data_IF_519678372818
#
_entry.id   IF_519678372818
#
_cell.length_a   1.000
_cell.length_b   1.000
_cell.length_c   1.000
_cell.angle_alpha   90.00
_cell.angle_beta   90.00
_cell.angle_gamma   90.00
#
_symmetry.space_group_name_H-M   'P 1'
#
loop_
_entity.id
_entity.type
_entity.pdbx_description
1 polymer ?
2 non-polymer ?
3 non-polymer ?
4 water ?
#
# COMPACT_ATOMS: atom_id res chain seq x y z
N UNK A 6 -5.08 -21.59 -4.35
CA UNK A 6 -6.41 -21.02 -3.99
C UNK A 6 -6.53 -19.59 -4.51
N UNK A 7 -7.41 -18.81 -3.90
CA UNK A 7 -7.62 -17.42 -4.29
C UNK A 7 -7.38 -16.50 -3.09
N UNK A 8 -6.80 -15.34 -3.35
CA UNK A 8 -6.53 -14.36 -2.30
C UNK A 8 -7.03 -12.98 -2.71
N UNK A 9 -7.76 -12.34 -1.80
CA UNK A 9 -8.29 -11.01 -2.07
C UNK A 9 -7.47 -9.98 -1.30
N UNK A 10 -6.84 -9.07 -2.03
CA UNK A 10 -6.02 -8.02 -1.41
C UNK A 10 -6.59 -6.64 -1.75
N UNK A 11 -6.81 -5.82 -0.73
CA UNK A 11 -7.33 -4.47 -0.95
C UNK A 11 -6.23 -3.48 -0.58
N UNK A 12 -6.06 -2.44 -1.38
CA UNK A 12 -5.03 -1.43 -1.14
C UNK A 12 -5.66 -0.10 -0.77
N UNK A 13 -5.29 0.43 0.39
CA UNK A 13 -5.82 1.71 0.86
C UNK A 13 -4.68 2.64 1.27
N UNK A 14 -5.00 3.92 1.41
CA UNK A 14 -4.01 4.92 1.79
C UNK A 14 -4.39 6.28 1.25
N UNK A 15 -3.76 7.34 1.76
CA UNK A 15 -4.05 8.70 1.31
C UNK A 15 -3.91 8.90 -0.20
N UNK A 16 -4.62 9.90 -0.71
CA UNK A 16 -4.58 10.22 -2.13
C UNK A 16 -3.15 10.50 -2.56
N UNK A 17 -2.84 10.09 -3.78
CA UNK A 17 -1.54 10.26 -4.41
C UNK A 17 -0.34 9.64 -3.70
N UNK A 18 -0.57 8.66 -2.83
CA UNK A 18 0.57 8.05 -2.14
C UNK A 18 1.25 6.96 -2.98
N UNK A 19 0.61 6.58 -4.09
CA UNK A 19 1.19 5.58 -4.97
C UNK A 19 0.50 4.24 -5.07
N UNK A 20 -0.75 4.17 -4.64
CA UNK A 20 -1.49 2.91 -4.67
C UNK A 20 -1.69 2.36 -6.09
N UNK A 21 -2.19 3.20 -6.98
CA UNK A 21 -2.44 2.78 -8.35
C UNK A 21 -1.18 2.39 -9.13
N UNK A 22 -0.11 3.16 -8.95
CA UNK A 22 1.15 2.88 -9.64
C UNK A 22 1.68 1.53 -9.18
N UNK A 23 1.55 1.27 -7.88
CA UNK A 23 2.00 0.02 -7.29
C UNK A 23 1.25 -1.16 -7.94
N UNK A 24 -0.07 -1.04 -8.03
CA UNK A 24 -0.88 -2.10 -8.61
C UNK A 24 -0.67 -2.27 -10.10
N UNK A 25 -0.58 -1.15 -10.81
CA UNK A 25 -0.40 -1.19 -12.25
C UNK A 25 0.94 -1.82 -12.63
N UNK A 26 1.98 -1.50 -11.88
CA UNK A 26 3.30 -2.07 -12.15
C UNK A 26 3.29 -3.58 -11.93
N UNK A 27 2.62 -4.02 -10.87
CA UNK A 27 2.55 -5.44 -10.57
C UNK A 27 1.69 -6.25 -11.53
N UNK A 28 0.46 -5.79 -11.76
CA UNK A 28 -0.48 -6.50 -12.62
C UNK A 28 -0.29 -6.27 -14.12
N UNK A 29 0.01 -5.03 -14.50
CA UNK A 29 0.17 -4.70 -15.91
C UNK A 29 1.63 -4.53 -16.31
N UNK A 30 2.54 -4.65 -15.35
CA UNK A 30 3.97 -4.48 -15.64
C UNK A 30 4.15 -3.19 -16.42
N UNK A 31 3.49 -2.13 -15.96
CA UNK A 31 3.54 -0.84 -16.62
C UNK A 31 3.26 0.28 -15.62
N UNK A 32 4.11 1.31 -15.63
CA UNK A 32 3.93 2.46 -14.74
C UNK A 32 2.93 3.41 -15.41
N UNK A 33 1.92 3.89 -14.66
CA UNK A 33 0.90 4.80 -15.21
C UNK A 33 1.52 6.04 -15.83
N UNK A 34 1.09 6.38 -17.05
CA UNK A 34 1.63 7.54 -17.75
C UNK A 34 1.07 8.89 -17.29
N UNK A 35 -0.02 8.86 -16.53
CA UNK A 35 -0.63 10.09 -16.03
C UNK A 35 -1.34 9.79 -14.71
N UNK A 36 -1.82 10.82 -14.04
CA UNK A 36 -2.51 10.64 -12.78
C UNK A 36 -4.02 10.83 -12.91
N UNK A 37 -4.76 9.81 -12.52
CA UNK A 37 -6.22 9.85 -12.56
C UNK A 37 -6.70 9.34 -11.20
N UNK A 38 -7.48 10.16 -10.48
CA UNK A 38 -7.98 9.73 -9.17
C UNK A 38 -8.75 8.42 -9.31
N UNK A 39 -8.56 7.51 -8.36
CA UNK A 39 -9.24 6.23 -8.40
C UNK A 39 -10.46 6.17 -7.50
N UNK A 40 -11.49 5.43 -7.93
CA UNK A 40 -12.66 5.23 -7.07
C UNK A 40 -12.55 3.74 -6.74
N UNK A 41 -12.61 2.91 -7.78
CA UNK A 41 -12.46 1.46 -7.67
C UNK A 41 -11.93 0.91 -8.99
N UNK A 42 -11.06 -0.09 -8.90
CA UNK A 42 -10.51 -0.78 -10.06
C UNK A 42 -10.15 -2.16 -9.52
N UNK A 43 -10.28 -3.18 -10.35
CA UNK A 43 -9.96 -4.54 -9.92
C UNK A 43 -8.96 -5.12 -10.90
N UNK A 44 -7.95 -5.80 -10.38
CA UNK A 44 -6.93 -6.42 -11.21
C UNK A 44 -6.79 -7.88 -10.84
N UNK A 45 -6.45 -8.71 -11.81
CA UNK A 45 -6.25 -10.14 -11.57
C UNK A 45 -4.78 -10.46 -11.79
N UNK A 46 -4.27 -11.40 -11.01
CA UNK A 46 -2.88 -11.83 -11.10
C UNK A 46 -2.71 -13.15 -10.38
N UNK A 47 -1.59 -13.82 -10.63
CA UNK A 47 -1.32 -15.11 -10.00
C UNK A 47 0.13 -15.18 -9.52
N UNK A 48 0.32 -15.71 -8.32
CA UNK A 48 1.66 -15.84 -7.75
C UNK A 48 1.92 -17.31 -7.42
N UNK A 49 3.12 -17.78 -7.74
CA UNK A 49 3.50 -19.17 -7.48
C UNK A 49 4.19 -19.31 -6.12
N UNK A 50 3.72 -20.25 -5.32
CA UNK A 50 4.28 -20.49 -3.99
C UNK A 50 4.46 -21.99 -3.72
N UNK A 51 5.72 -22.42 -3.64
CA UNK A 51 6.04 -23.82 -3.37
C UNK A 51 5.27 -24.78 -4.27
N UNK A 52 5.52 -24.70 -5.57
CA UNK A 52 4.84 -25.57 -6.53
C UNK A 52 3.33 -25.39 -6.39
N UNK A 53 2.88 -24.15 -6.47
CA UNK A 53 1.46 -23.84 -6.35
C UNK A 53 1.20 -22.45 -6.92
N UNK A 54 0.15 -22.34 -7.74
CA UNK A 54 -0.20 -21.06 -8.35
C UNK A 54 -1.45 -20.48 -7.71
N UNK A 55 -1.28 -19.38 -6.99
CA UNK A 55 -2.39 -18.72 -6.31
C UNK A 55 -2.95 -17.59 -7.16
N UNK A 56 -4.28 -17.46 -7.16
CA UNK A 56 -4.94 -16.41 -7.91
C UNK A 56 -5.21 -15.22 -7.00
N UNK A 57 -4.73 -14.05 -7.42
CA UNK A 57 -4.89 -12.83 -6.66
C UNK A 57 -5.94 -11.90 -7.26
N UNK A 58 -6.86 -11.44 -6.43
CA UNK A 58 -7.87 -10.49 -6.86
C UNK A 58 -7.49 -9.21 -6.13
N UNK A 59 -6.99 -8.22 -6.88
CA UNK A 59 -6.53 -6.96 -6.29
C UNK A 59 -7.51 -5.81 -6.45
N UNK A 60 -7.74 -5.08 -5.36
CA UNK A 60 -8.65 -3.95 -5.38
C UNK A 60 -7.98 -2.61 -5.07
N UNK A 61 -8.08 -1.69 -6.03
CA UNK A 61 -7.53 -0.35 -5.90
C UNK A 61 -8.69 0.51 -5.37
N UNK A 62 -8.40 1.42 -4.45
CA UNK A 62 -9.45 2.26 -3.87
C UNK A 62 -9.09 3.75 -3.88
N UNK A 63 -10.03 4.57 -3.41
CA UNK A 63 -9.82 6.02 -3.35
C UNK A 63 -9.26 6.45 -2.01
N UNK A 64 -8.27 7.33 -2.03
CA UNK A 64 -7.71 7.81 -0.78
C UNK A 64 -8.47 9.04 -0.30
N UNK A 65 -9.47 9.45 -1.08
CA UNK A 65 -10.25 10.64 -0.75
C UNK A 65 -11.36 10.46 0.27
N UNK A 66 -11.52 11.46 1.16
CA UNK A 66 -12.56 11.42 2.19
C UNK A 66 -13.94 11.40 1.54
N UNK A 67 -14.05 11.97 0.34
CA UNK A 67 -15.32 12.02 -0.37
C UNK A 67 -15.86 10.62 -0.68
N UNK A 68 -15.01 9.61 -0.57
CA UNK A 68 -15.44 8.25 -0.85
C UNK A 68 -15.44 7.32 0.36
N UNK A 69 -15.48 7.90 1.55
CA UNK A 69 -15.51 7.10 2.77
C UNK A 69 -16.72 6.17 2.83
N UNK A 70 -17.83 6.59 2.22
CA UNK A 70 -19.04 5.78 2.22
C UNK A 70 -19.07 4.74 1.12
N UNK A 71 -18.19 4.89 0.14
CA UNK A 71 -18.13 3.96 -0.98
C UNK A 71 -17.05 2.90 -0.80
N UNK A 72 -15.89 3.32 -0.28
CA UNK A 72 -14.76 2.43 -0.09
C UNK A 72 -15.06 1.12 0.65
N UNK A 73 -15.87 1.17 1.72
CA UNK A 73 -16.21 -0.03 2.49
C UNK A 73 -16.77 -1.22 1.70
N UNK A 74 -17.36 -0.96 0.54
CA UNK A 74 -17.91 -2.04 -0.29
C UNK A 74 -16.86 -3.06 -0.72
N UNK A 75 -15.59 -2.67 -0.72
CA UNK A 75 -14.52 -3.56 -1.16
C UNK A 75 -13.92 -4.43 -0.05
N UNK A 76 -14.23 -4.11 1.20
CA UNK A 76 -13.65 -4.84 2.32
C UNK A 76 -14.06 -6.30 2.57
N UNK A 77 -15.36 -6.62 2.43
CA UNK A 77 -15.82 -8.00 2.66
C UNK A 77 -14.95 -9.12 2.11
N UNK A 78 -14.62 -10.08 2.98
CA UNK A 78 -13.82 -11.24 2.62
C UNK A 78 -12.38 -10.97 2.21
N UNK A 79 -11.80 -9.88 2.71
CA UNK A 79 -10.42 -9.58 2.36
C UNK A 79 -9.46 -10.46 3.14
N UNK A 80 -8.46 -10.99 2.44
CA UNK A 80 -7.45 -11.84 3.07
C UNK A 80 -6.32 -10.99 3.63
N UNK A 81 -6.02 -9.88 2.96
CA UNK A 81 -4.97 -8.97 3.39
C UNK A 81 -5.27 -7.57 2.91
N UNK A 82 -4.82 -6.59 3.69
CA UNK A 82 -5.02 -5.20 3.35
C UNK A 82 -3.66 -4.51 3.38
N UNK A 83 -3.34 -3.79 2.32
CA UNK A 83 -2.09 -3.06 2.27
C UNK A 83 -2.41 -1.60 2.56
N UNK A 84 -1.87 -1.08 3.65
CA UNK A 84 -2.07 0.32 4.01
C UNK A 84 -0.81 1.03 3.53
N UNK A 85 -0.98 1.96 2.60
CA UNK A 85 0.14 2.69 2.02
C UNK A 85 0.22 4.14 2.46
N UNK A 86 1.44 4.68 2.42
CA UNK A 86 1.68 6.08 2.72
C UNK A 86 2.82 6.53 1.80
N UNK A 87 3.02 7.84 1.71
CA UNK A 87 4.04 8.43 0.84
C UNK A 87 5.28 8.84 1.65
N UNK A 88 6.40 8.17 1.41
CA UNK A 88 7.64 8.45 2.12
C UNK A 88 8.08 9.91 1.98
N UNK A 89 7.67 10.56 0.89
CA UNK A 89 8.01 11.96 0.66
C UNK A 89 7.07 12.93 1.38
N UNK A 90 6.01 12.40 1.99
CA UNK A 90 5.04 13.25 2.70
C UNK A 90 4.69 12.67 4.06
N UNK A 91 5.43 13.08 5.11
CA UNK A 91 5.22 12.61 6.48
C UNK A 91 3.77 12.64 6.95
N UNK A 92 3.01 13.63 6.50
CA UNK A 92 1.61 13.77 6.89
C UNK A 92 0.81 12.51 6.53
N UNK A 93 1.17 11.86 5.43
CA UNK A 93 0.45 10.66 5.00
C UNK A 93 0.68 9.48 5.95
N UNK A 94 1.79 9.52 6.68
CA UNK A 94 2.06 8.45 7.65
C UNK A 94 1.09 8.61 8.84
N UNK A 95 0.82 9.86 9.22
CA UNK A 95 -0.09 10.14 10.33
C UNK A 95 -1.48 9.57 10.08
N UNK A 96 -1.91 9.62 8.82
CA UNK A 96 -3.22 9.10 8.42
C UNK A 96 -3.35 7.62 8.72
N UNK A 97 -2.23 6.92 8.66
CA UNK A 97 -2.23 5.49 8.93
C UNK A 97 -2.80 5.21 10.31
N UNK A 98 -2.36 6.00 11.29
CA UNK A 98 -2.81 5.85 12.66
C UNK A 98 -4.17 6.51 12.90
N UNK A 99 -4.31 7.74 12.42
CA UNK A 99 -5.53 8.52 12.61
C UNK A 99 -6.78 8.05 11.85
N UNK A 100 -6.59 7.46 10.68
CA UNK A 100 -7.75 7.05 9.90
C UNK A 100 -7.82 5.61 9.40
N UNK A 101 -6.79 5.18 8.68
CA UNK A 101 -6.79 3.85 8.09
C UNK A 101 -6.87 2.66 9.03
N UNK A 102 -6.11 2.69 10.12
CA UNK A 102 -6.15 1.58 11.07
C UNK A 102 -7.57 1.41 11.61
N UNK A 103 -8.20 2.52 11.98
CA UNK A 103 -9.55 2.47 12.51
C UNK A 103 -10.59 1.98 11.51
N UNK A 104 -10.41 2.34 10.24
CA UNK A 104 -11.37 1.91 9.22
C UNK A 104 -11.24 0.42 8.96
N UNK A 105 -10.01 -0.08 8.89
CA UNK A 105 -9.80 -1.50 8.67
C UNK A 105 -10.32 -2.33 9.85
N UNK A 106 -10.03 -1.90 11.07
CA UNK A 106 -10.48 -2.65 12.23
C UNK A 106 -12.01 -2.65 12.29
N UNK A 107 -12.62 -1.60 11.76
CA UNK A 107 -14.07 -1.48 11.77
C UNK A 107 -14.76 -2.39 10.75
N UNK A 108 -14.15 -2.54 9.57
CA UNK A 108 -14.74 -3.36 8.52
C UNK A 108 -14.00 -4.65 8.20
N UNK A 109 -12.73 -4.73 8.56
CA UNK A 109 -11.93 -5.91 8.28
C UNK A 109 -11.28 -6.51 9.50
N UNK A 110 -12.04 -6.70 10.59
CA UNK A 110 -11.39 -7.29 11.76
C UNK A 110 -10.79 -8.64 11.38
N UNK A 111 -9.71 -9.01 12.04
CA UNK A 111 -9.05 -10.29 11.80
C UNK A 111 -8.32 -10.44 10.46
N UNK A 112 -8.32 -9.40 9.63
CA UNK A 112 -7.61 -9.49 8.35
C UNK A 112 -6.16 -9.08 8.59
N UNK A 113 -5.24 -9.65 7.82
CA UNK A 113 -3.82 -9.33 7.94
C UNK A 113 -3.49 -7.98 7.29
N UNK A 114 -2.87 -7.08 8.06
CA UNK A 114 -2.49 -5.76 7.56
C UNK A 114 -0.99 -5.66 7.29
N UNK A 115 -0.65 -4.98 6.21
CA UNK A 115 0.75 -4.76 5.87
C UNK A 115 0.94 -3.26 5.65
N UNK A 116 1.94 -2.68 6.30
CA UNK A 116 2.19 -1.25 6.13
C UNK A 116 3.22 -1.14 5.02
N UNK A 117 2.88 -0.37 3.99
CA UNK A 117 3.74 -0.21 2.83
C UNK A 117 4.19 1.23 2.57
N UNK A 118 5.51 1.44 2.59
CA UNK A 118 6.05 2.75 2.32
C UNK A 118 6.26 2.86 0.81
N UNK A 119 5.58 3.80 0.17
CA UNK A 119 5.71 3.96 -1.27
C UNK A 119 6.60 5.14 -1.66
N UNK A 120 7.08 5.11 -2.89
CA UNK A 120 7.95 6.14 -3.44
C UNK A 120 9.27 6.23 -2.66
N UNK A 121 9.91 5.10 -2.41
CA UNK A 121 11.16 5.12 -1.66
C UNK A 121 12.23 5.88 -2.43
N UNK A 122 12.11 5.92 -3.75
CA UNK A 122 13.09 6.63 -4.58
C UNK A 122 13.19 8.11 -4.22
N UNK A 123 12.15 8.68 -3.63
CA UNK A 123 12.17 10.10 -3.29
C UNK A 123 12.93 10.43 -2.01
N UNK A 124 13.24 9.43 -1.20
CA UNK A 124 13.95 9.68 0.05
C UNK A 124 15.33 10.29 -0.21
N UNK A 125 15.88 10.04 -1.40
CA UNK A 125 17.19 10.57 -1.76
C UNK A 125 17.11 11.54 -2.93
N UNK A 126 15.90 11.92 -3.32
CA UNK A 126 15.71 12.86 -4.42
C UNK A 126 16.02 14.28 -3.93
N UNK A 127 17.07 14.88 -4.49
CA UNK A 127 17.51 16.22 -4.11
C UNK A 127 16.41 17.28 -4.02
N UNK A 128 15.60 17.40 -5.07
CA UNK A 128 14.52 18.39 -5.07
C UNK A 128 13.57 18.21 -3.89
N UNK A 129 13.28 16.95 -3.57
CA UNK A 129 12.38 16.63 -2.46
C UNK A 129 13.04 16.98 -1.13
N UNK A 130 14.31 16.62 -0.98
CA UNK A 130 15.04 16.92 0.25
C UNK A 130 15.07 18.43 0.50
N UNK A 131 15.32 19.19 -0.56
CA UNK A 131 15.38 20.65 -0.46
C UNK A 131 14.03 21.25 -0.07
N UNK A 132 12.97 20.82 -0.73
CA UNK A 132 11.64 21.34 -0.42
C UNK A 132 11.24 21.02 1.01
N UNK A 133 11.41 19.76 1.42
CA UNK A 133 11.05 19.36 2.78
C UNK A 133 11.91 20.09 3.81
N UNK A 134 13.19 20.24 3.48
CA UNK A 134 14.14 20.91 4.36
C UNK A 134 13.80 22.37 4.61
N UNK A 135 13.29 23.05 3.58
CA UNK A 135 12.92 24.45 3.72
C UNK A 135 11.76 24.61 4.69
N UNK A 136 11.17 23.49 5.09
CA UNK A 136 10.07 23.52 6.04
C UNK A 136 10.32 22.64 7.25
N UNK A 137 11.59 22.54 7.63
CA UNK A 137 11.99 21.77 8.79
C UNK A 137 11.49 20.34 8.79
N UNK A 138 11.53 19.69 7.63
CA UNK A 138 11.09 18.31 7.52
C UNK A 138 12.06 17.43 6.74
N UNK A 139 11.86 16.12 6.86
CA UNK A 139 12.68 15.14 6.16
C UNK A 139 11.77 14.00 5.73
N UNK A 140 12.19 13.22 4.72
CA UNK A 140 11.35 12.11 4.28
C UNK A 140 11.15 11.13 5.44
N UNK A 141 10.13 10.29 5.35
CA UNK A 141 9.89 9.31 6.41
C UNK A 141 11.07 8.35 6.38
N UNK A 142 11.59 7.99 7.55
CA UNK A 142 12.71 7.07 7.60
C UNK A 142 12.19 5.65 7.75
N UNK A 143 13.03 4.68 7.41
CA UNK A 143 12.64 3.28 7.54
C UNK A 143 12.19 3.03 8.98
N UNK A 144 12.96 3.53 9.94
CA UNK A 144 12.65 3.34 11.35
C UNK A 144 11.29 3.89 11.75
N UNK A 145 10.92 5.05 11.21
CA UNK A 145 9.62 5.63 11.53
C UNK A 145 8.54 4.72 10.96
N UNK A 146 8.80 4.18 9.78
CA UNK A 146 7.85 3.28 9.15
C UNK A 146 7.69 2.01 9.98
N UNK A 147 8.80 1.41 10.36
CA UNK A 147 8.76 0.18 11.16
C UNK A 147 8.04 0.38 12.49
N UNK A 148 8.32 1.49 13.18
CA UNK A 148 7.67 1.74 14.46
C UNK A 148 6.16 1.93 14.32
N UNK A 149 5.73 2.56 13.23
CA UNK A 149 4.30 2.77 13.02
C UNK A 149 3.62 1.43 12.79
N UNK A 150 4.29 0.54 12.06
CA UNK A 150 3.75 -0.78 11.78
C UNK A 150 3.48 -1.56 13.07
N UNK A 151 4.40 -1.46 14.03
CA UNK A 151 4.22 -2.16 15.29
C UNK A 151 3.12 -1.51 16.09
N UNK A 152 3.06 -0.18 16.03
CA UNK A 152 2.04 0.56 16.77
C UNK A 152 0.61 0.22 16.34
N UNK A 153 0.41 -0.07 15.06
CA UNK A 153 -0.93 -0.40 14.58
C UNK A 153 -1.18 -1.89 14.47
N UNK A 154 -0.17 -2.69 14.80
CA UNK A 154 -0.32 -4.13 14.74
C UNK A 154 -0.21 -4.75 13.36
N UNK A 155 0.56 -4.12 12.47
CA UNK A 155 0.73 -4.64 11.12
C UNK A 155 1.65 -5.86 11.17
N UNK A 156 1.40 -6.82 10.28
CA UNK A 156 2.21 -8.03 10.21
C UNK A 156 3.66 -7.66 9.94
N UNK A 157 3.86 -6.60 9.16
CA UNK A 157 5.21 -6.17 8.83
C UNK A 157 5.20 -4.83 8.12
N UNK A 158 6.38 -4.24 7.99
CA UNK A 158 6.54 -2.98 7.30
C UNK A 158 7.46 -3.27 6.12
N UNK A 159 7.12 -2.74 4.96
CA UNK A 159 7.94 -2.97 3.77
C UNK A 159 7.88 -1.73 2.88
N UNK A 160 8.97 -1.45 2.16
CA UNK A 160 9.02 -0.28 1.29
C UNK A 160 9.19 -0.68 -0.17
N UNK A 161 8.88 0.25 -1.07
CA UNK A 161 9.02 -0.01 -2.49
C UNK A 161 9.06 1.27 -3.30
N UNK A 162 9.38 1.12 -4.58
CA UNK A 162 9.40 2.23 -5.51
C UNK A 162 8.85 1.70 -6.83
N UNK A 163 7.57 1.93 -7.07
CA UNK A 163 6.93 1.48 -8.29
C UNK A 163 7.61 2.12 -9.50
N UNK A 164 8.19 3.29 -9.29
CA UNK A 164 8.83 4.02 -10.38
C UNK A 164 10.19 3.46 -10.78
N UNK A 165 11.03 3.16 -9.79
CA UNK A 165 12.38 2.67 -10.07
C UNK A 165 12.66 1.18 -9.94
N UNK A 166 11.88 0.46 -9.14
CA UNK A 166 12.16 -0.96 -8.99
C UNK A 166 10.93 -1.85 -9.03
N UNK A 167 10.75 -2.54 -10.16
CA UNK A 167 9.62 -3.44 -10.33
C UNK A 167 9.72 -4.59 -9.34
N UNK A 168 10.95 -4.97 -9.00
CA UNK A 168 11.18 -6.06 -8.06
C UNK A 168 10.69 -5.72 -6.67
N UNK A 169 10.93 -4.49 -6.23
CA UNK A 169 10.48 -4.09 -4.91
C UNK A 169 8.97 -4.23 -4.83
N UNK A 170 8.30 -4.05 -5.96
CA UNK A 170 6.84 -4.16 -6.01
C UNK A 170 6.41 -5.62 -5.92
N UNK A 171 7.08 -6.49 -6.68
CA UNK A 171 6.74 -7.90 -6.65
C UNK A 171 7.00 -8.49 -5.26
N UNK A 172 8.02 -7.99 -4.57
CA UNK A 172 8.31 -8.48 -3.22
C UNK A 172 7.15 -8.23 -2.28
N UNK A 173 6.49 -7.08 -2.44
CA UNK A 173 5.36 -6.76 -1.58
C UNK A 173 4.26 -7.80 -1.72
N UNK A 174 3.92 -8.16 -2.95
CA UNK A 174 2.87 -9.15 -3.14
C UNK A 174 3.33 -10.55 -2.79
N UNK A 175 4.64 -10.78 -2.88
CA UNK A 175 5.20 -12.08 -2.52
C UNK A 175 4.95 -12.27 -1.03
N UNK A 176 5.26 -11.23 -0.24
CA UNK A 176 5.07 -11.28 1.20
C UNK A 176 3.58 -11.33 1.56
N UNK A 177 2.78 -10.49 0.92
CA UNK A 177 1.34 -10.46 1.19
C UNK A 177 0.73 -11.84 1.00
N UNK A 178 1.08 -12.49 -0.10
CA UNK A 178 0.57 -13.83 -0.41
C UNK A 178 0.94 -14.83 0.69
N UNK A 179 2.20 -14.79 1.13
CA UNK A 179 2.66 -15.70 2.19
C UNK A 179 1.90 -15.47 3.49
N UNK A 180 1.64 -14.21 3.81
CA UNK A 180 0.91 -13.87 5.03
C UNK A 180 -0.50 -14.45 5.01
N UNK A 181 -1.03 -14.71 3.82
CA UNK A 181 -2.37 -15.26 3.67
C UNK A 181 -2.38 -16.78 3.52
N UNK A 182 -1.42 -17.31 2.77
CA UNK A 182 -1.32 -18.75 2.54
C UNK A 182 -1.41 -19.54 3.84
N UNK A 183 -0.79 -19.03 4.90
CA UNK A 183 -0.82 -19.69 6.20
C UNK A 183 -1.50 -18.83 7.26
N UNK A 184 -2.83 -18.78 7.19
CA UNK A 184 -3.62 -18.01 8.14
C UNK A 184 -3.92 -18.87 9.36
X LIG B 1 -5.24 5.67 -7.43
X LIG C 1 -5.71 8.17 -5.44
X LIG C 1 -6.03 9.64 -5.53
X LIG C 1 -6.33 7.33 -6.51
X LIG C 1 -6.02 7.71 -4.09
X LIG C 1 -3.94 8.16 -5.63
X LIG C 1 -2.84 6.91 -5.66
X LIG C 1 -2.44 6.57 -4.22
X LIG C 1 -3.38 5.79 -6.39
X LIG C 1 -1.62 7.51 -6.43
X LIG C 1 -0.91 7.12 -7.83
X LIG C 1 -0.42 5.76 -7.88
X LIG C 1 -1.92 7.53 -8.92
X LIG C 1 0.43 8.13 -7.77
X LIG C 1 0.04 9.57 -7.69
X LIG C 1 1.39 10.23 -8.28
X LIG C 1 2.62 9.76 -7.68
X LIG C 1 1.57 10.10 -9.73
X LIG C 1 1.82 11.34 -10.34
X LIG C 1 2.69 9.04 -10.01
X LIG C 1 3.35 9.23 -11.13
X LIG C 1 3.61 9.33 -8.63
X LIG C 1 4.22 8.03 -8.15
X LIG C 1 3.50 6.84 -7.98
X LIG C 1 4.51 6.04 -7.56
X LIG C 1 5.76 6.65 -7.46
X LIG C 1 6.87 6.13 -7.09
X LIG C 1 7.33 5.02 -6.71
X LIG C 1 8.01 7.17 -7.13
X LIG C 1 7.66 8.37 -7.51
X LIG C 1 8.76 9.37 -7.54
X LIG C 1 6.48 8.90 -7.90
X LIG C 1 5.55 7.91 -7.83
#
# INVERSE_FOLDING_TARGET
GSNQNVKCKIVVVGDSQCGKTALLHVFAKDCFPENYVPTVFENYTASFEIDTQRIELSLWDTSGSPYYDNVRPLSYPDSDAVLICFDISRPETLDSVLKKWKGEIQEFCPNTKMLLVGCKSDLRTDVSTLVELSNHRQTPVSYDQGANMAKQIGAATYIECSALQSENSVRDIFHVATLACVNK
MG MG
GTP PG O1G O2G O3G O3B PB O1B O2B O3A PA O1A O2A O5' C5' C4' O4' C3' O3' C2' O2' C1' N9 C8 N7 C5 C6 O6 N1 C2 N2 N3 C4
#
